data_IF_985470209482
#
_entry.id   IF_985470209482
#
_cell.length_a   1.000
_cell.length_b   1.000
_cell.length_c   1.000
_cell.angle_alpha   90.00
_cell.angle_beta   90.00
_cell.angle_gamma   90.00
#
_symmetry.space_group_name_H-M   'P 1'
#
loop_
_entity.id
_entity.type
_entity.pdbx_description
1 polymer ?
#
# COMPACT_ATOMS: atom_id res chain seq x y z
N UNK A 1 -0.76 22.30 -20.98
CA UNK A 1 -1.63 21.37 -22.28
C UNK A 1 -0.07 20.34 -22.98
N UNK A 2 1.10 21.02 -23.51
CA UNK A 2 2.19 20.54 -24.18
C UNK A 2 1.67 19.67 -25.49
N UNK A 3 0.67 20.35 -26.37
CA UNK A 3 0.04 19.83 -27.23
C UNK A 3 -1.11 18.40 -27.13
N UNK A 4 -1.11 18.14 -25.88
CA UNK A 4 -2.54 17.19 -25.26
C UNK A 4 -3.51 17.89 -24.96
N UNK A 5 -4.64 17.22 -25.37
CA UNK A 5 -6.33 17.68 -25.76
C UNK A 5 -6.78 17.07 -24.66
N UNK A 6 -6.69 15.79 -24.88
CA UNK A 6 -7.85 15.26 -23.57
C UNK A 6 -7.24 14.81 -22.34
N UNK A 7 -7.55 14.37 -21.33
CA UNK A 7 -7.03 13.99 -20.35
C UNK A 7 -6.77 12.69 -20.37
N UNK A 8 -7.35 11.78 -20.64
CA UNK A 8 -6.59 10.58 -21.43
C UNK A 8 -5.70 10.76 -21.97
N UNK A 9 -4.82 12.03 -22.22
CA UNK A 9 -3.72 11.30 -22.97
C UNK A 9 -2.58 11.96 -21.93
N UNK A 10 -3.09 11.84 -20.81
CA UNK A 10 -1.45 12.34 -19.61
C UNK A 10 -2.23 11.68 -18.50
N UNK A 11 -0.91 11.65 -17.66
CA UNK A 11 -1.69 11.20 -16.44
C UNK A 11 -2.24 12.38 -15.28
N UNK A 12 -3.38 12.63 -15.84
CA UNK A 12 -4.49 13.82 -15.06
C UNK A 12 -4.42 13.99 -13.31
N UNK A 13 -4.75 12.42 -13.19
CA UNK A 13 -4.59 12.50 -11.59
C UNK A 13 -3.01 13.23 -10.56
N UNK A 14 -1.99 12.31 -11.22
CA UNK A 14 -0.99 12.55 -10.85
C UNK A 14 -0.52 14.23 -11.15
N UNK A 15 -0.41 14.75 -12.33
CA UNK A 15 0.04 15.98 -13.35
C UNK A 15 -0.96 17.21 -12.97
N UNK A 16 -2.50 17.17 -12.91
CA UNK A 16 -3.21 18.01 -13.17
C UNK A 16 -3.96 18.17 -12.24
N UNK A 17 -4.52 17.54 -11.14
CA UNK A 17 -5.46 17.18 -10.21
C UNK A 17 -5.69 18.04 -9.04
N UNK A 18 -4.44 18.47 -9.13
CA UNK A 18 -3.88 19.64 -7.70
C UNK A 18 -3.96 21.02 -8.52
N UNK A 19 -3.91 21.01 -9.90
CA UNK A 19 -4.61 22.12 -10.21
C UNK A 19 -5.83 22.45 -10.85
N UNK A 20 -6.57 21.37 -11.12
CA UNK A 20 -8.36 21.63 -11.44
C UNK A 20 -8.48 21.54 -9.82
N UNK A 21 -8.31 21.05 -8.74
CA UNK A 21 -9.13 21.41 -7.37
C UNK A 21 -8.59 22.84 -7.41
N UNK A 22 -7.18 23.44 -7.42
CA UNK A 22 -6.88 25.10 -7.31
C UNK A 22 -8.04 25.84 -8.16
N UNK A 23 -8.23 25.78 -9.68
CA UNK A 23 -9.24 26.41 -10.19
C UNK A 23 -10.07 26.09 -9.39
N UNK A 24 -11.29 24.94 -9.03
CA UNK A 24 -12.37 25.32 -8.25
C UNK A 24 -12.13 25.66 -7.24
N UNK A 25 -11.87 25.41 -6.13
CA UNK A 25 -11.58 25.85 -5.19
C UNK A 25 -11.83 27.49 -4.86
N UNK A 26 -10.78 28.04 -5.73
CA UNK A 26 -10.81 29.36 -5.97
C UNK A 26 -11.35 30.21 -6.64
N UNK A 27 -12.28 29.55 -7.33
CA UNK A 27 -13.07 30.39 -8.41
C UNK A 27 -14.86 30.11 -8.02
N UNK A 28 -15.12 28.67 -7.87
CA UNK A 28 -16.32 28.06 -7.92
C UNK A 28 -16.52 27.49 -6.97
N UNK A 29 -15.03 27.47 -5.82
CA UNK A 29 -15.67 27.01 -4.27
C UNK A 29 -16.41 27.52 -3.41
N UNK A 30 -17.26 28.92 -3.92
CA UNK A 30 -18.52 29.61 -2.94
C UNK A 30 -19.97 29.63 -3.39
N UNK A 31 -20.00 28.49 -4.60
CA UNK A 31 -20.86 28.20 -5.62
C UNK A 31 -21.65 26.45 -4.57
N UNK A 32 -20.95 25.90 -4.22
CA UNK A 32 -21.17 24.29 -3.75
C UNK A 32 -22.49 23.49 -4.30
N UNK A 33 -23.60 24.88 -3.86
CA UNK A 33 -24.85 24.13 -4.01
C UNK A 33 -25.21 24.08 -5.36
N UNK A 34 -24.77 25.45 -6.36
CA UNK A 34 -25.32 25.44 -7.18
C UNK A 34 -24.49 24.54 -8.06
N UNK A 35 -23.23 23.91 -7.80
CA UNK A 35 -23.08 22.96 -8.90
C UNK A 35 -23.92 21.85 -8.63
N UNK A 36 -23.52 21.16 -6.92
CA UNK A 36 -24.58 20.18 -6.90
C UNK A 36 -26.21 19.81 -7.46
N UNK A 37 -26.80 21.06 -7.52
CA UNK A 37 -27.92 21.06 -8.04
C UNK A 37 -27.47 21.00 -9.81
N UNK A 38 -26.63 21.47 -10.31
CA UNK A 38 -26.27 21.32 -11.80
C UNK A 38 -25.65 19.60 -11.96
N UNK A 39 -25.13 19.40 -10.95
CA UNK A 39 -24.66 17.74 -11.29
C UNK A 39 -26.21 16.70 -11.32
N UNK A 40 -27.23 17.40 -10.03
CA UNK A 40 -28.20 16.29 -10.26
C UNK A 40 -28.80 16.47 -11.66
N UNK A 41 -29.39 17.54 -12.29
CA UNK A 41 -29.67 17.71 -13.43
C UNK A 41 -29.11 17.10 -14.52
N UNK A 42 -27.58 17.06 -14.58
CA UNK A 42 -26.87 16.78 -15.62
C UNK A 42 -26.85 15.54 -15.58
N UNK A 43 -26.86 14.36 -14.58
CA UNK A 43 -27.17 13.16 -14.13
C UNK A 43 -28.61 12.37 -14.75
N UNK A 44 -29.47 13.38 -15.28
CA UNK A 44 -30.47 12.95 -16.26
C UNK A 44 -30.38 12.43 -17.85
N UNK A 45 -29.52 13.06 -18.03
CA UNK A 45 -28.50 12.87 -19.37
C UNK A 45 -27.93 11.68 -19.10
N UNK A 46 -27.70 11.25 -20.58
CA UNK A 46 -26.38 10.42 -20.89
C UNK A 46 -25.15 10.93 -21.17
N UNK A 47 -24.30 11.57 -20.47
CA UNK A 47 -23.27 12.51 -21.18
C UNK A 47 -21.87 11.93 -21.38
N UNK A 48 -21.80 12.33 -22.91
CA UNK A 48 -20.93 11.29 -23.68
C UNK A 48 -19.46 12.34 -23.56
N UNK A 49 -19.38 13.67 -23.60
CA UNK A 49 -18.20 14.44 -23.42
C UNK A 49 -18.65 15.36 -22.16
N UNK A 50 -17.28 15.90 -21.73
CA UNK A 50 -17.26 17.22 -20.87
C UNK A 50 -16.32 18.21 -21.55
N UNK A 51 -16.68 19.29 -22.40
CA UNK A 51 -15.88 19.88 -23.13
C UNK A 51 -15.39 21.67 -22.14
N UNK A 52 -14.87 21.72 -21.25
CA UNK A 52 -14.51 23.00 -20.71
C UNK A 52 -14.10 23.79 -21.37
N UNK A 53 -14.25 25.14 -20.58
CA UNK A 53 -13.19 26.31 -20.90
C UNK A 53 -12.28 26.73 -21.19
N UNK A 54 -11.64 25.54 -20.24
CA UNK A 54 -10.06 26.27 -19.65
C UNK A 54 -10.08 24.18 -19.20
N UNK A 55 -8.72 24.06 -19.56
CA UNK A 55 -8.12 22.53 -19.38
C UNK A 55 -8.38 21.40 -20.37
N UNK A 56 -8.65 19.86 -19.71
CA UNK A 56 -8.43 19.36 -20.46
C UNK A 56 -10.05 18.99 -21.53
N UNK A 57 -10.21 17.95 -22.66
CA UNK A 57 -11.74 17.23 -22.66
C UNK A 57 -11.47 16.29 -21.76
N UNK A 58 -12.85 15.86 -21.66
CA UNK A 58 -13.07 14.27 -21.30
C UNK A 58 -14.05 13.66 -21.69
N UNK A 59 -13.73 12.48 -22.44
CA UNK A 59 -14.16 11.88 -23.09
C UNK A 59 -14.27 10.18 -22.93
N UNK A 60 -13.69 9.95 -21.45
CA UNK A 60 -13.17 9.17 -21.06
C UNK A 60 -13.19 9.01 -19.21
N UNK A 61 -13.49 8.03 -18.66
CA UNK A 61 -13.67 8.33 -16.89
C UNK A 61 -14.50 9.70 -16.50
N UNK A 62 -15.68 9.37 -16.82
CA UNK A 62 -16.06 11.23 -16.84
C UNK A 62 -16.65 11.43 -15.28
N UNK A 63 -16.66 9.84 -14.96
CA UNK A 63 -17.60 9.52 -13.37
C UNK A 63 -15.84 10.02 -11.67
N UNK A 64 -15.25 10.13 -12.54
CA UNK A 64 -14.05 10.47 -11.98
C UNK A 64 -13.93 12.00 -11.93
N UNK A 65 -13.85 12.27 -12.56
CA UNK A 65 -14.08 14.35 -12.39
C UNK A 65 -15.51 14.50 -11.85
N UNK A 66 -16.30 13.72 -12.55
CA UNK A 66 -17.75 14.35 -11.96
C UNK A 66 -17.56 13.95 -10.10
N UNK A 67 -16.93 13.07 -9.65
CA UNK A 67 -16.86 12.86 -8.37
C UNK A 67 -16.07 13.79 -7.72
N UNK A 68 -14.82 14.21 -7.99
CA UNK A 68 -14.00 15.57 -7.78
C UNK A 68 -14.87 16.47 -7.64
N UNK A 69 -15.67 16.97 -8.57
CA UNK A 69 -16.96 18.26 -8.71
C UNK A 69 -17.82 17.84 -7.38
N UNK A 70 -17.91 16.85 -7.30
CA UNK A 70 -19.18 16.55 -6.13
C UNK A 70 -18.46 16.85 -4.71
N UNK A 71 -17.72 16.32 -4.32
CA UNK A 71 -16.42 16.39 -3.01
C UNK A 71 -16.42 17.67 -2.47
N UNK A 72 -15.74 18.14 -3.76
CA UNK A 72 -15.34 19.79 -3.71
C UNK A 72 -16.60 20.72 -3.29
N UNK A 73 -17.63 20.62 -4.23
CA UNK A 73 -18.94 20.94 -4.15
C UNK A 73 -20.34 20.89 -2.41
N UNK A 74 -19.59 19.89 -2.04
CA UNK A 74 -20.01 19.16 -0.95
C UNK A 74 -19.57 19.64 0.26
N UNK A 75 -17.87 20.21 0.01
CA UNK A 75 -16.64 20.39 0.80
C UNK A 75 -15.98 19.34 1.66
N UNK A 76 -16.46 18.81 0.67
CA UNK A 76 -15.61 16.81 1.57
C UNK A 76 -14.80 17.03 1.47
N UNK A 77 -13.69 16.92 2.40
CA UNK A 77 -12.08 16.73 2.48
C UNK A 77 -11.66 15.18 1.77
N UNK A 78 -10.59 15.48 0.61
CA UNK A 78 -10.51 14.38 0.14
C UNK A 78 -8.98 13.68 1.14
N UNK A 79 -8.68 14.54 2.27
CA UNK A 79 -7.85 13.53 2.68
C UNK A 79 -8.51 13.86 4.39
N UNK A 80 -7.77 12.71 4.78
CA UNK A 80 -7.99 12.64 6.42
C UNK A 80 -6.34 13.26 6.81
N UNK A 81 -6.14 14.70 7.45
CA UNK A 81 -4.95 14.85 7.67
C UNK A 81 -4.74 16.46 7.95
N UNK A 82 -3.63 17.22 8.50
CA UNK A 82 -3.45 18.22 8.56
C UNK A 82 -3.08 19.57 8.16
N UNK A 83 -3.52 20.36 7.42
CA UNK A 83 -3.17 21.64 6.84
C UNK A 83 -2.70 22.40 7.56
N UNK A 84 -1.50 22.87 7.80
CA UNK A 84 -0.84 24.03 8.64
C UNK A 84 -0.19 24.85 7.81
N UNK A 85 -1.05 26.20 7.86
CA UNK A 85 -0.58 27.70 7.63
C UNK A 85 -0.22 28.19 8.50
N UNK A 86 1.31 28.99 8.72
CA UNK A 86 2.08 29.78 9.39
C UNK A 86 2.23 31.43 9.32
N UNK A 87 2.49 31.73 10.06
CA UNK A 87 3.33 33.77 9.45
C UNK A 87 4.36 33.13 10.80
N UNK A 88 5.02 33.96 10.35
CA UNK A 88 6.45 33.55 10.95
C UNK A 88 7.64 35.02 10.82
N UNK A 89 7.57 35.76 11.87
CA UNK A 89 8.35 36.98 11.72
C UNK A 89 10.12 36.88 11.57
N UNK A 90 10.29 36.14 12.79
CA UNK A 90 11.60 35.63 13.27
C UNK A 90 12.23 34.29 13.69
N UNK A 91 10.92 33.39 13.13
CA UNK A 91 10.60 31.85 12.64
C UNK A 91 10.38 31.17 13.87
N UNK A 92 10.05 31.86 15.11
CA UNK A 92 9.71 31.20 16.24
C UNK A 92 8.04 30.35 16.10
N UNK A 93 7.18 31.06 15.82
CA UNK A 93 6.43 30.22 14.81
C UNK A 93 6.30 29.08 14.08
N UNK A 94 7.33 29.64 12.90
CA UNK A 94 7.77 28.28 12.15
C UNK A 94 8.24 26.98 13.22
N UNK A 95 8.78 27.47 13.97
CA UNK A 95 9.63 26.45 14.71
C UNK A 95 8.86 25.54 15.63
N UNK A 96 7.74 26.26 16.07
CA UNK A 96 6.42 25.79 16.76
C UNK A 96 5.33 24.77 15.71
N UNK A 97 5.34 25.63 14.42
CA UNK A 97 5.20 24.65 13.51
C UNK A 97 5.12 23.65 13.36
N UNK A 98 6.58 23.83 13.06
CA UNK A 98 7.55 22.67 12.24
C UNK A 98 7.67 21.04 13.47
N UNK A 99 7.61 21.64 15.22
CA UNK A 99 7.42 20.77 16.04
C UNK A 99 6.04 19.96 16.27
N UNK A 100 4.93 20.76 16.06
CA UNK A 100 3.41 20.11 15.22
C UNK A 100 3.44 19.18 14.91
N UNK A 101 4.02 19.36 13.51
CA UNK A 101 4.18 18.76 12.36
C UNK A 101 5.16 17.31 12.51
N UNK A 102 6.06 17.75 12.67
CA UNK A 102 7.14 16.90 13.60
C UNK A 102 6.08 15.29 14.42
N UNK A 103 5.38 16.19 15.99
CA UNK A 103 4.45 14.88 16.39
C UNK A 103 3.35 14.54 15.82
N UNK A 104 2.75 15.17 15.14
CA UNK A 104 2.06 14.57 14.11
C UNK A 104 2.44 13.78 13.48
N UNK A 105 3.42 13.68 12.39
CA UNK A 105 3.93 12.51 12.09
C UNK A 105 4.57 11.27 12.50
N UNK A 106 5.18 11.37 14.09
CA UNK A 106 4.90 10.47 15.39
C UNK A 106 4.13 10.05 15.86
N UNK A 107 2.52 10.31 15.29
CA UNK A 107 1.23 9.94 15.34
C UNK A 107 0.82 9.25 14.10
N UNK A 108 1.20 8.72 12.63
CA UNK A 108 0.95 8.45 11.72
C UNK A 108 -0.05 9.28 11.06
N UNK A 109 -0.25 10.96 11.62
CA UNK A 109 -0.97 11.65 10.96
C UNK A 109 -0.02 12.31 9.77
N UNK A 110 -0.61 12.54 9.18
CA UNK A 110 0.02 13.56 7.09
C UNK A 110 -0.36 14.54 7.82
N UNK A 111 0.96 15.84 7.38
CA UNK A 111 0.66 17.10 7.13
C UNK A 111 1.40 17.30 6.03
N UNK A 112 0.69 18.78 6.17
CA UNK A 112 1.78 19.85 5.25
C UNK A 112 2.06 21.30 5.51
N UNK A 113 3.02 21.88 5.33
CA UNK A 113 3.38 22.99 5.50
C UNK A 113 3.48 24.14 5.27
N UNK A 114 2.70 25.56 4.80
CA UNK A 114 2.93 26.41 4.49
C UNK A 114 2.74 27.84 5.09
N UNK A 115 4.20 28.39 4.68
CA UNK A 115 4.59 29.90 4.83
C UNK A 115 3.65 30.74 4.25
N UNK A 116 2.78 31.57 4.73
CA UNK A 116 1.78 32.32 4.37
C UNK A 116 2.49 33.84 3.46
N UNK A 117 3.65 34.17 3.99
CA UNK A 117 4.22 34.63 3.46
C UNK A 117 4.87 34.91 2.07
N UNK A 118 5.05 33.68 1.58
CA UNK A 118 6.26 33.29 0.38
C UNK A 118 5.41 32.03 -0.51
N UNK A 119 3.95 31.45 0.02
CA UNK A 119 3.16 30.68 -0.37
C UNK A 119 1.99 31.15 -0.98
N UNK A 120 1.52 31.28 -2.67
CA UNK A 120 0.56 31.94 -3.16
C UNK A 120 -0.97 31.57 -2.16
N UNK A 121 -1.68 32.18 -1.40
CA UNK A 121 -2.88 32.03 -1.11
C UNK A 121 -4.11 31.26 -1.68
N UNK A 122 -3.72 31.01 -3.02
CA UNK A 122 -4.56 30.33 -4.15
C UNK A 122 -4.25 28.79 -3.75
N UNK A 123 -3.08 28.43 -3.11
CA UNK A 123 -2.59 27.05 -2.78
C UNK A 123 -2.77 26.86 -1.82
N UNK A 124 -2.70 27.58 -1.14
CA UNK A 124 -3.35 27.35 0.85
C UNK A 124 -4.40 26.76 0.71
N UNK A 125 -5.53 27.67 0.01
CA UNK A 125 -6.86 27.46 -0.46
C UNK A 125 -7.39 26.33 -0.92
N UNK A 126 -6.54 25.83 -2.11
CA UNK A 126 -6.84 24.56 -2.50
C UNK A 126 -6.54 23.38 -1.32
N UNK A 127 -5.16 23.51 -0.64
CA UNK A 127 -4.98 22.58 0.50
C UNK A 127 -6.05 22.50 1.40
N UNK A 128 -6.55 23.51 1.65
CA UNK A 128 -7.67 23.94 2.99
C UNK A 128 -9.23 22.98 2.59
N UNK A 129 -9.25 22.83 1.34
CA UNK A 129 -10.51 22.13 0.63
C UNK A 129 -9.99 20.60 0.73
N UNK A 130 -8.97 20.13 0.52
CA UNK A 130 -8.05 19.25 0.34
C UNK A 130 -8.39 18.22 1.48
N UNK A 131 -7.64 18.95 3.00
CA UNK A 131 -7.74 18.50 4.14
C UNK A 131 -8.74 18.42 5.18
N UNK A 132 -8.90 17.23 5.95
CA UNK A 132 -10.45 17.71 7.11
C UNK A 132 -9.69 18.56 8.24
N UNK A 133 -8.49 18.66 8.62
CA UNK A 133 -8.19 19.89 9.78
C UNK A 133 -7.08 20.50 9.17
N UNK A 134 -7.49 21.80 9.84
CA UNK A 134 -6.64 23.12 9.53
C UNK A 134 -6.08 23.57 10.54
N UNK A 135 -4.98 24.03 10.70
CA UNK A 135 -3.86 24.50 12.03
C UNK A 135 -3.36 26.19 11.22
N UNK A 136 -3.92 26.81 12.13
CA UNK A 136 -3.49 28.38 11.56
C UNK A 136 -2.19 28.95 12.56
N UNK A 137 -1.18 29.04 12.78
CA UNK A 137 0.33 29.68 13.39
C UNK A 137 0.37 30.91 13.09
N UNK A 138 0.32 32.01 13.96
CA UNK A 138 0.76 33.16 13.80
C UNK A 138 0.78 33.92 14.72
N UNK A 139 1.91 34.53 14.59
CA UNK A 139 2.54 35.82 15.56
C UNK A 139 1.25 37.12 15.53
N UNK A 140 1.19 37.66 16.35
CA UNK A 140 0.17 39.04 17.00
C UNK A 140 1.05 40.22 16.10
N UNK A 141 0.68 41.26 15.50
CA UNK A 141 1.31 41.49 14.66
C UNK A 141 0.39 43.10 14.59
N UNK A 142 1.05 44.43 15.66
CA UNK A 142 0.06 45.33 15.62
C UNK A 142 -1.06 45.37 16.50
N UNK A 143 -1.42 44.46 17.80
CA UNK A 143 -2.44 44.02 18.00
C UNK A 143 -3.40 43.26 17.35
N UNK A 144 -3.21 43.20 16.01
CA UNK A 144 -4.09 42.24 15.07
C UNK A 144 -3.19 40.57 14.44
N UNK A 145 -4.09 39.87 13.63
CA UNK A 145 -3.36 39.20 12.78
C UNK A 145 -2.02 39.62 11.93
N UNK A 146 -1.47 38.79 11.36
CA UNK A 146 -0.32 38.76 10.77
C UNK A 146 -0.75 38.96 9.37
N UNK A 147 -0.34 39.88 8.63
CA UNK A 147 -1.03 40.54 7.14
C UNK A 147 -1.27 39.51 6.43
N UNK A 148 -0.64 38.49 5.87
CA UNK A 148 -0.68 37.45 5.07
C UNK A 148 -1.58 36.27 5.34
N UNK A 149 -1.75 36.38 6.60
CA UNK A 149 -2.05 34.99 7.33
C UNK A 149 -4.10 35.88 7.35
N UNK A 150 -4.00 37.09 7.90
CA UNK A 150 -5.47 37.64 7.75
C UNK A 150 -6.10 37.48 6.35
N UNK A 151 -5.28 37.98 4.89
CA UNK A 151 -5.55 37.84 4.16
C UNK A 151 -5.81 36.98 3.87
N UNK A 152 -5.45 35.71 3.69
CA UNK A 152 -5.76 34.49 3.24
C UNK A 152 -6.60 33.71 4.21
N UNK A 153 -6.92 34.15 5.91
CA UNK A 153 -7.94 33.84 6.39
C UNK A 153 -9.50 34.48 5.80
N UNK A 154 -9.40 35.65 5.55
CA UNK A 154 -10.45 36.48 4.78
C UNK A 154 -10.37 35.81 3.49
N UNK A 155 -10.14 35.32 2.96
CA UNK A 155 -10.14 34.86 1.45
C UNK A 155 -10.89 33.33 1.51
N UNK A 156 -10.23 32.69 2.82
CA UNK A 156 -11.22 31.13 3.10
C UNK A 156 -12.47 31.61 3.59
N UNK A 157 -12.52 32.77 4.30
CA UNK A 157 -14.28 32.74 4.81
C UNK A 157 -15.16 33.69 3.66
N UNK A 158 -14.91 33.78 2.47
CA UNK A 158 -14.95 34.32 1.11
C UNK A 158 -15.66 33.41 0.23
N UNK A 159 -14.80 32.52 0.39
CA UNK A 159 -15.19 30.89 -0.68
C UNK A 159 -15.70 29.91 0.59
N UNK A 160 -16.64 30.90 1.77
CA UNK A 160 -17.54 29.65 2.64
C UNK A 160 -16.75 28.45 3.01
N UNK A 161 -15.94 28.61 3.61
CA UNK A 161 -14.94 27.57 3.78
C UNK A 161 -16.11 26.27 5.23
N UNK A 162 -15.82 24.94 4.87
CA UNK A 162 -17.14 24.65 5.79
C UNK A 162 -16.83 22.93 5.73
N UNK A 163 -17.02 22.53 7.11
CA UNK A 163 -17.22 21.29 7.89
C UNK A 163 -15.10 21.24 7.66
N UNK A 164 -14.89 21.88 8.39
CA UNK A 164 -13.42 21.72 9.18
C UNK A 164 -13.48 21.53 10.65
N UNK A 165 -12.34 21.08 11.07
CA UNK A 165 -11.82 21.24 12.14
C UNK A 165 -10.37 21.93 12.51
N UNK A 166 -11.00 22.83 13.55
CA UNK A 166 -9.72 24.02 13.32
C UNK A 166 -8.88 24.29 14.32
N UNK A 167 -8.07 24.47 14.50
CA UNK A 167 -6.93 24.91 15.46
C UNK A 167 -5.76 25.69 15.78
N UNK A 168 -5.34 26.39 16.86
CA UNK A 168 -4.98 27.59 16.60
C UNK A 168 -3.49 27.98 17.31
N UNK A 169 -2.37 28.20 16.92
CA UNK A 169 -0.86 28.82 17.47
C UNK A 169 -0.96 30.41 17.52
N UNK A 170 -0.88 30.99 18.59
CA UNK A 170 -0.36 32.13 19.02
C UNK A 170 0.86 32.77 19.45
N UNK A 171 1.47 33.92 18.36
CA UNK A 171 2.52 34.08 19.32
C UNK A 171 2.90 35.83 19.33
N UNK A 172 3.04 36.21 20.75
CA UNK A 172 3.02 37.47 20.95
C UNK A 172 4.05 37.76 21.97
N UNK A 173 4.89 38.83 22.34
CA UNK A 173 6.13 39.17 22.92
C UNK A 173 5.00 39.66 24.66
N UNK A 174 4.19 39.90 24.28
CA UNK A 174 3.66 40.97 25.50
C UNK A 174 2.04 40.58 25.66
N UNK A 175 1.03 40.46 24.82
CA UNK A 175 -0.36 40.25 24.13
C UNK A 175 -0.47 39.64 23.35
N UNK A 176 -0.26 38.64 23.13
CA UNK A 176 -0.59 37.67 21.99
C UNK A 176 -2.12 37.48 21.87
N UNK A 177 -2.81 37.59 20.98
CA UNK A 177 -4.07 37.96 20.38
C UNK A 177 -4.62 37.29 19.44
N UNK A 178 -3.92 37.04 18.27
CA UNK A 178 -3.95 36.54 16.96
C UNK A 178 -4.35 35.70 17.00
N UNK A 179 -4.77 34.20 17.89
CA UNK A 179 -5.21 33.28 18.02
C UNK A 179 -7.04 33.49 17.88
N UNK A 180 -7.76 34.42 19.06
CA UNK A 180 -8.95 34.62 18.92
C UNK A 180 -9.27 35.23 17.75
N UNK A 181 -8.22 36.55 17.28
CA UNK A 181 -8.55 37.07 15.96
C UNK A 181 -8.97 36.40 14.78
N UNK A 182 -7.78 35.09 14.24
CA UNK A 182 -8.15 34.17 13.26
C UNK A 182 -9.52 32.56 13.73
N UNK A 183 -9.86 32.25 14.87
CA UNK A 183 -11.05 32.17 14.79
C UNK A 183 -12.12 33.28 14.89
N UNK A 184 -12.19 34.37 15.39
CA UNK A 184 -13.14 35.32 14.56
C UNK A 184 -13.79 35.58 13.54
N UNK A 185 -12.37 35.58 12.74
CA UNK A 185 -12.61 35.37 11.08
C UNK A 185 -13.71 33.92 10.75
N UNK A 186 -13.15 32.86 11.38
CA UNK A 186 -13.50 32.07 10.15
C UNK A 186 -14.97 31.58 11.15
N UNK A 187 -15.50 32.13 12.51
CA UNK A 187 -16.68 31.74 12.83
C UNK A 187 -17.77 32.03 12.06
N UNK A 188 -18.03 32.85 11.43
CA UNK A 188 -18.99 32.74 10.55
C UNK A 188 -19.33 31.81 9.17
N UNK A 189 -18.16 30.52 9.31
CA UNK A 189 -17.89 29.63 8.02
C UNK A 189 -19.12 28.35 9.12
N UNK A 190 -19.58 27.67 8.15
CA UNK A 190 -20.34 27.01 8.29
C UNK A 190 -20.17 25.71 8.53
N UNK A 191 -20.33 24.36 9.86
CA UNK A 191 -19.67 23.53 10.51
C UNK A 191 -18.20 23.74 10.74
N UNK A 192 -17.78 24.55 11.41
CA UNK A 192 -16.61 24.47 12.10
C UNK A 192 -16.57 24.05 13.38
N UNK A 193 -15.45 23.23 13.63
CA UNK A 193 -14.92 22.53 14.72
C UNK A 193 -13.48 23.49 14.94
N UNK A 194 -14.01 24.03 16.08
CA UNK A 194 -12.35 24.97 17.19
C UNK A 194 -12.03 24.15 17.85
N UNK A 195 -10.71 23.61 17.96
CA UNK A 195 -10.45 22.96 19.03
C UNK A 195 -9.65 23.88 20.30
N UNK A 196 -9.55 22.81 21.22
CA UNK A 196 -8.82 23.37 22.68
C UNK A 196 -7.81 22.46 22.76
N UNK A 197 -6.41 23.26 23.15
CA UNK A 197 -6.26 24.57 23.97
C UNK A 197 -5.55 24.85 22.71
N UNK A 198 -6.00 26.66 22.80
CA UNK A 198 -5.14 27.41 21.97
C UNK A 198 -3.79 27.37 22.37
N UNK A 199 -2.96 26.68 22.00
CA UNK A 199 -1.20 26.99 22.16
C UNK A 199 -0.53 28.89 22.12
N UNK A 200 -0.20 29.13 23.35
CA UNK A 200 0.20 30.30 23.08
C UNK A 200 1.78 30.48 23.90
N UNK A 201 2.27 30.81 22.64
CA UNK A 201 3.76 31.63 22.37
C UNK A 201 4.42 32.82 22.96
N UNK A 202 5.42 33.32 23.85
CA UNK A 202 5.49 33.86 24.51
C UNK A 202 7.33 34.47 23.42
N UNK A 203 7.09 34.81 22.72
CA UNK A 203 8.25 35.29 21.75
C UNK A 203 8.74 34.04 21.36
N UNK A 204 9.31 33.33 21.63
CA UNK A 204 9.75 31.17 21.59
C UNK A 204 9.50 30.22 22.07
N UNK A 205 9.13 29.76 21.74
CA UNK A 205 8.82 28.28 22.29
C UNK A 205 9.48 27.48 23.44
N UNK A 206 9.02 26.95 24.58
CA UNK A 206 10.20 26.72 25.47
C UNK A 206 10.05 25.73 26.27
N UNK A 207 11.26 24.46 26.12
CA UNK A 207 11.25 22.76 26.66
C UNK A 207 9.64 22.75 27.39
N UNK A 208 9.04 23.82 28.51
CA UNK A 208 8.10 23.47 29.00
C UNK A 208 6.92 23.10 28.83
N UNK A 209 6.66 24.02 27.60
CA UNK A 209 5.15 24.26 26.37
C UNK A 209 5.41 23.11 26.18
N UNK A 210 6.45 22.29 25.83
CA UNK A 210 6.46 20.63 25.15
C UNK A 210 4.51 20.09 25.37
N UNK A 211 4.47 20.09 26.59
CA UNK A 211 3.16 19.69 26.99
C UNK A 211 1.63 20.39 26.36
N UNK A 212 2.13 21.53 25.83
CA UNK A 212 0.68 22.18 25.24
C UNK A 212 0.73 22.20 23.76
N UNK A 213 2.23 21.69 23.34
CA UNK A 213 1.90 21.17 21.65
C UNK A 213 1.32 19.48 21.49
N UNK A 214 1.76 18.68 22.62
CA UNK A 214 0.99 17.52 23.21
C UNK A 214 -0.28 17.32 23.10
N UNK A 215 -0.76 18.14 23.96
CA UNK A 215 -1.86 18.57 24.50
C UNK A 215 -2.83 18.33 23.19
N UNK A 216 -2.73 19.60 22.16
CA UNK A 216 -2.94 20.02 20.88
C UNK A 216 -2.68 18.57 20.29
N UNK A 217 -1.50 18.21 19.74
CA UNK A 217 -1.57 17.17 18.70
C UNK A 217 -2.56 15.68 19.29
N UNK A 218 -2.94 15.75 20.83
CA UNK A 218 -3.72 15.02 21.40
C UNK A 218 -5.27 15.36 20.95
N UNK A 219 -5.95 16.48 20.73
CA UNK A 219 -6.88 17.16 20.71
C UNK A 219 -7.31 17.17 18.90
N UNK A 220 -6.40 16.93 18.35
CA UNK A 220 -6.35 16.41 16.61
C UNK A 220 -6.36 15.43 16.41
N UNK A 221 -5.90 14.72 16.88
CA UNK A 221 -5.50 13.06 16.61
C UNK A 221 -6.75 12.92 16.83
N UNK A 222 -7.37 12.71 18.40
CA UNK A 222 -9.05 12.08 18.82
C UNK A 222 -9.95 12.72 18.08
N UNK A 223 -9.79 14.03 17.52
CA UNK A 223 -10.83 14.45 16.46
C UNK A 223 -11.22 13.98 15.40
N UNK A 224 -10.04 13.49 14.81
CA UNK A 224 -10.01 12.73 13.70
C UNK A 224 -10.69 11.45 13.71
N UNK A 225 -10.55 10.89 14.51
CA UNK A 225 -11.20 9.37 15.34
C UNK A 225 -12.52 9.10 15.16
N UNK A 226 -13.58 10.32 14.55
CA UNK A 226 -14.43 10.21 14.38
C UNK A 226 -15.03 10.25 13.08
N UNK A 227 -14.26 10.40 12.37
CA UNK A 227 -14.52 10.49 10.78
C UNK A 227 -13.71 8.96 10.34
N UNK A 228 -14.52 7.98 9.98
CA UNK A 228 -14.78 6.34 9.52
C UNK A 228 -13.80 5.44 11.02
N UNK A 229 -14.81 4.70 11.73
CA UNK A 229 -14.55 3.83 12.01
C UNK A 229 -14.49 2.34 11.10
N UNK A 230 -12.75 2.43 10.81
CA UNK A 230 -11.88 1.15 10.29
C UNK A 230 -12.89 0.02 11.28
N UNK A 231 -13.70 -1.35 11.37
CA UNK A 231 -14.37 -2.28 12.13
C UNK A 231 -13.12 -2.49 12.81
N UNK A 232 -12.36 -2.74 14.27
CA UNK A 232 -11.57 -3.06 14.72
C UNK A 232 -11.47 -4.23 14.92
N UNK A 233 -10.70 -4.55 14.07
CA UNK A 233 -10.28 -6.30 14.18
C UNK A 233 -9.73 -6.53 15.54
N UNK A 234 -10.82 -7.38 16.37
CA UNK A 234 -10.43 -7.76 17.61
C UNK A 234 -8.96 -8.21 17.35
N UNK A 235 -7.55 -7.94 17.90
CA UNK A 235 -6.64 -8.41 17.77
C UNK A 235 -6.50 -9.89 18.18
N UNK A 236 -7.74 -10.83 18.96
CA UNK A 236 -7.15 -11.83 19.69
C UNK A 236 -8.49 -13.38 19.21
N UNK A 237 -8.81 -13.05 17.93
CA UNK A 237 -9.39 -13.94 17.09
C UNK A 237 -8.84 -15.08 16.66
N UNK A 238 -8.60 -16.21 17.23
CA UNK A 238 -7.43 -17.64 17.18
C UNK A 238 -7.37 -17.62 15.60
N UNK A 239 -6.29 -18.02 15.44
CA UNK A 239 -6.11 -17.71 13.40
C UNK A 239 -5.55 -19.60 13.55
N UNK A 240 -6.49 -19.80 13.62
CA UNK A 240 -6.23 -21.54 12.80
C UNK A 240 -5.96 -21.59 11.55
N UNK A 241 -4.52 -21.77 11.62
CA UNK A 241 -3.48 -21.62 10.31
C UNK A 241 -4.02 -23.44 9.29
N UNK A 242 -4.88 -24.19 10.10
CA UNK A 242 -5.60 -25.40 9.13
C UNK A 242 -6.52 -24.81 8.13
N UNK A 243 -7.23 -24.09 8.66
CA UNK A 243 -7.97 -23.22 7.62
C UNK A 243 -7.51 -22.52 6.36
N UNK A 244 -6.21 -21.81 6.54
CA UNK A 244 -5.65 -21.22 5.43
C UNK A 244 -5.30 -22.70 4.01
N UNK A 245 -5.18 -23.99 4.77
CA UNK A 245 -4.72 -24.96 4.06
C UNK A 245 -6.36 -25.32 2.62
N UNK A 246 -7.58 -24.75 3.31
CA UNK A 246 -8.78 -24.78 1.84
C UNK A 246 -8.55 -23.78 0.50
N UNK A 247 -7.73 -22.83 1.02
CA UNK A 247 -7.87 -21.95 -0.07
C UNK A 247 -7.26 -23.12 -1.26
N UNK A 248 -7.22 -22.59 -2.39
CA UNK A 248 -7.46 -23.41 -3.59
C UNK A 248 -6.22 -23.07 -3.76
N UNK A 249 -4.95 -23.60 -4.11
CA UNK A 249 -4.14 -23.26 -5.12
C UNK A 249 -3.52 -24.44 -6.12
N UNK A 250 -3.21 -24.01 -7.30
CA UNK A 250 -2.17 -25.02 -7.95
C UNK A 250 -1.13 -24.96 -7.72
N UNK A 251 -0.03 -26.05 -8.41
CA UNK A 251 1.07 -25.81 -8.18
C UNK A 251 2.23 -25.87 -9.38
N UNK A 252 3.01 -24.99 -9.80
CA UNK A 252 3.86 -24.78 -10.85
C UNK A 252 5.13 -24.94 -10.53
N UNK A 253 5.90 -25.03 -11.13
CA UNK A 253 7.63 -24.70 -11.65
C UNK A 253 7.36 -23.20 -12.02
N UNK A 254 8.03 -21.88 -11.19
CA UNK A 254 8.56 -20.97 -11.50
C UNK A 254 9.91 -21.07 -12.24
N UNK A 255 10.00 -20.38 -13.50
CA UNK A 255 11.73 -20.72 -13.82
C UNK A 255 12.09 -18.68 -14.57
N UNK A 256 13.35 -18.73 -13.94
CA UNK A 256 13.84 -17.51 -14.70
C UNK A 256 15.30 -17.73 -15.12
N UNK A 257 16.08 -16.44 -15.13
CA UNK A 257 17.10 -16.45 -15.66
C UNK A 257 17.95 -14.87 -15.35
N UNK A 258 18.74 -14.89 -15.11
CA UNK A 258 19.49 -13.89 -14.55
C UNK A 258 21.08 -13.29 -15.52
N UNK A 259 20.46 -13.73 -16.42
CA UNK A 259 21.72 -13.61 -17.75
C UNK A 259 22.81 -14.37 -17.81
N UNK A 260 23.05 -15.36 -16.73
CA UNK A 260 23.58 -16.84 -16.67
C UNK A 260 23.38 -17.63 -16.93
N UNK A 261 22.53 -18.31 -16.42
CA UNK A 261 21.71 -19.93 -15.96
C UNK A 261 20.38 -19.80 -15.72
N UNK A 262 19.54 -20.72 -16.72
CA UNK A 262 18.49 -20.84 -16.09
C UNK A 262 17.92 -21.40 -14.86
N UNK A 263 17.81 -21.26 -13.87
CA UNK A 263 17.25 -21.85 -12.59
C UNK A 263 15.18 -21.67 -12.32
N UNK A 264 14.84 -23.02 -11.57
CA UNK A 264 13.72 -23.01 -10.98
C UNK A 264 13.16 -23.05 -9.74
N UNK A 265 11.77 -23.10 -9.19
CA UNK A 265 11.44 -23.07 -7.93
C UNK A 265 9.96 -23.80 -8.29
N UNK A 266 9.75 -24.28 -6.90
CA UNK A 266 7.91 -24.60 -6.94
C UNK A 266 7.88 -23.41 -6.09
N UNK A 267 6.33 -22.89 -6.83
CA UNK A 267 5.49 -21.95 -6.21
C UNK A 267 4.08 -22.45 -6.10
N UNK A 268 3.19 -22.26 -5.92
CA UNK A 268 1.62 -22.09 -5.42
C UNK A 268 0.86 -21.11 -5.08
N UNK A 269 1.52 -19.78 -5.59
CA UNK A 269 0.80 -18.25 -5.56
C UNK A 269 0.74 -17.81 -6.85
N UNK A 270 0.18 -18.13 -7.92
CA UNK A 270 0.11 -17.55 -9.08
C UNK A 270 -1.55 -17.67 -9.46
N UNK A 271 -1.58 -16.38 -9.74
CA UNK A 271 -3.36 -15.68 -9.65
C UNK A 271 -3.33 -14.96 -11.24
N UNK A 272 -4.33 -14.99 -11.74
CA UNK A 272 -4.55 -14.29 -12.72
C UNK A 272 -5.13 -13.02 -12.21
N UNK A 273 -4.89 -11.79 -12.66
CA UNK A 273 -5.45 -10.39 -11.86
C UNK A 273 -6.58 -10.39 -12.89
N UNK A 274 -5.87 -9.49 -14.04
CA UNK A 274 -7.31 -8.91 -15.24
C UNK A 274 -6.63 -10.27 -16.32
N UNK A 275 -7.74 -10.33 -17.35
CA UNK A 275 -8.01 -10.46 -18.32
C UNK A 275 -8.08 -9.67 -19.49
N UNK A 276 -8.26 -8.13 -19.13
CA UNK A 276 -7.63 -7.26 -20.36
C UNK A 276 -6.95 -5.78 -19.39
N UNK A 277 -6.03 -5.58 -19.39
CA UNK A 277 -4.42 -6.15 -20.12
C UNK A 277 -4.47 -7.50 -19.35
N UNK A 278 -3.97 -8.55 -20.36
CA UNK A 278 -3.75 -10.22 -19.76
C UNK A 278 -2.51 -10.02 -18.40
N UNK A 279 -2.84 -10.03 -17.23
CA UNK A 279 -2.06 -10.23 -16.35
C UNK A 279 -1.91 -11.31 -15.11
N UNK A 280 -0.89 -11.08 -14.73
CA UNK A 280 -0.47 -12.39 -13.54
C UNK A 280 -0.01 -11.42 -11.66
N UNK A 281 -0.17 -12.26 -11.10
CA UNK A 281 1.00 -11.77 -9.75
C UNK A 281 1.61 -13.73 -9.69
N UNK A 282 2.59 -13.07 -8.90
CA UNK A 282 3.45 -14.33 -8.40
C UNK A 282 3.91 -13.65 -6.82
N UNK A 283 4.18 -14.53 -6.14
CA UNK A 283 4.24 -14.49 -4.76
C UNK A 283 6.01 -15.49 -4.28
N UNK A 284 6.67 -14.90 -4.41
CA UNK A 284 7.96 -15.54 -4.28
C UNK A 284 8.71 -15.13 -2.88
N UNK A 285 8.87 -16.18 -1.95
CA UNK A 285 9.75 -15.93 -1.13
C UNK A 285 11.53 -15.94 -1.62
N UNK A 286 12.07 -14.62 -0.30
CA UNK A 286 13.09 -14.32 -0.69
C UNK A 286 14.41 -14.53 -0.33
N UNK A 287 13.97 -16.10 0.13
CA UNK A 287 15.19 -17.16 -0.06
C UNK A 287 15.38 -17.84 -0.95
N UNK A 288 14.54 -18.16 -1.78
CA UNK A 288 14.45 -18.68 -3.15
C UNK A 288 15.73 -17.76 -4.23
N UNK A 289 16.50 -19.07 -4.74
CA UNK A 289 17.22 -17.82 -6.26
C UNK A 289 16.32 -17.24 -7.23
N UNK A 290 15.51 -18.02 -7.66
CA UNK A 290 14.77 -17.81 -8.65
C UNK A 290 13.78 -16.52 -8.17
N UNK A 291 14.06 -16.26 -6.54
CA UNK A 291 13.48 -14.76 -6.66
C UNK A 291 14.19 -13.77 -6.65
N UNK A 292 15.47 -13.70 -6.86
CA UNK A 292 16.55 -12.36 -7.01
C UNK A 292 16.48 -12.32 -8.60
N UNK A 293 16.91 -13.64 -9.15
CA UNK A 293 16.77 -13.94 -10.69
C UNK A 293 15.16 -12.92 -10.80
N UNK A 294 14.27 -13.00 -10.77
CA UNK A 294 13.03 -12.32 -10.85
C UNK A 294 12.99 -10.78 -10.88
N UNK A 295 13.70 -10.63 -10.23
CA UNK A 295 13.88 -9.06 -9.38
C UNK A 295 14.58 -8.29 -9.93
N UNK A 296 15.88 -8.76 -10.31
CA UNK A 296 17.08 -8.71 -11.30
C UNK A 296 16.72 -8.54 -12.64
N UNK A 297 15.96 -9.30 -13.51
CA UNK A 297 15.74 -9.66 -14.52
C UNK A 297 13.87 -8.99 -15.69
N UNK A 298 12.92 -9.14 -14.11
CA UNK A 298 11.92 -9.02 -14.25
C UNK A 298 11.01 -10.02 -15.42
N UNK A 299 11.94 -11.09 -15.88
CA UNK A 299 11.18 -12.34 -16.92
C UNK A 299 11.02 -13.44 -15.70
N UNK A 300 10.21 -14.22 -16.22
CA UNK A 300 10.02 -15.66 -15.87
C UNK A 300 8.98 -16.29 -16.42
N UNK A 301 8.73 -17.35 -16.53
CA UNK A 301 8.18 -18.56 -16.85
C UNK A 301 7.23 -18.92 -15.67
N UNK A 302 6.31 -19.46 -16.01
CA UNK A 302 5.17 -20.34 -15.28
C UNK A 302 4.92 -21.94 -15.86
N UNK A 303 5.44 -22.77 -15.48
CA UNK A 303 4.67 -23.92 -16.32
C UNK A 303 3.79 -24.84 -15.05
N UNK A 304 2.50 -24.77 -15.51
CA UNK A 304 1.18 -25.31 -14.79
C UNK A 304 1.28 -26.86 -14.87
N UNK A 305 2.16 -27.31 -13.73
CA UNK A 305 2.02 -28.87 -13.54
C UNK A 305 0.46 -29.86 -13.62
N UNK A 306 1.22 -30.66 -14.36
CA UNK A 306 -0.10 -31.60 -14.29
C UNK A 306 -0.38 -32.77 -13.59
N UNK A 307 -1.20 -33.68 -13.40
CA UNK A 307 -1.27 -34.48 -12.89
C UNK A 307 -0.47 -35.59 -12.43
N UNK A 308 0.13 -35.98 -13.50
CA UNK A 308 1.33 -37.19 -13.94
C UNK A 308 2.32 -36.76 -12.89
N UNK A 309 2.65 -35.02 -12.85
CA UNK A 309 4.01 -34.68 -12.40
C UNK A 309 4.09 -35.58 -11.22
N UNK A 310 5.39 -36.49 -11.40
CA UNK A 310 6.49 -37.12 -9.87
C UNK A 310 6.88 -36.65 -8.83
N UNK A 311 6.50 -36.97 -8.14
CA UNK A 311 7.42 -36.28 -6.75
C UNK A 311 8.75 -35.47 -6.80
N UNK A 312 8.98 -36.71 -7.72
CA UNK A 312 10.83 -36.29 -7.62
C UNK A 312 11.16 -35.00 -8.63
N UNK A 313 9.90 -34.38 -9.22
CA UNK A 313 9.99 -32.84 -9.77
C UNK A 313 9.81 -31.69 -8.26
N UNK A 314 8.89 -32.43 -7.26
CA UNK A 314 8.73 -31.42 -6.37
C UNK A 314 9.88 -31.26 -5.43
N UNK A 315 10.27 -32.70 -4.97
CA UNK A 315 12.25 -32.94 -4.57
C UNK A 315 13.13 -32.11 -5.41
N UNK A 316 13.40 -32.01 -6.36
CA UNK A 316 14.33 -31.67 -7.60
C UNK A 316 14.54 -30.04 -7.10
N UNK A 317 13.10 -29.06 -8.01
CA UNK A 317 12.52 -27.76 -7.73
C UNK A 317 12.14 -27.37 -6.46
N UNK A 318 12.11 -27.93 -5.52
CA UNK A 318 11.21 -27.59 -4.32
C UNK A 318 12.46 -27.50 -2.86
N UNK A 319 12.91 -28.74 -2.95
CA UNK A 319 14.10 -28.84 -1.74
C UNK A 319 15.90 -28.82 -2.51
N UNK A 320 15.88 -28.35 -3.35
CA UNK A 320 17.26 -27.98 -3.78
C UNK A 320 17.29 -26.20 -3.73
N UNK A 321 18.11 -25.80 -3.37
CA UNK A 321 18.64 -24.27 -4.13
C UNK A 321 19.18 -24.15 -5.52
N UNK A 322 19.09 -23.73 -6.40
CA UNK A 322 19.45 -23.15 -7.51
C UNK A 322 21.01 -22.40 -7.44
N UNK A 323 21.37 -21.85 -6.30
CA UNK A 323 22.57 -21.70 -5.84
C UNK A 323 23.82 -22.49 -6.08
N UNK A 324 23.55 -23.53 -5.49
CA UNK A 324 24.23 -24.86 -5.25
C UNK A 324 24.09 -26.09 -6.34
N UNK A 325 22.80 -26.22 -7.12
CA UNK A 325 22.63 -27.04 -8.24
C UNK A 325 22.25 -26.85 -9.16
N UNK A 326 22.31 -26.89 -10.72
CA UNK A 326 22.21 -26.74 -11.63
C UNK A 326 21.26 -27.65 -12.52
N UNK A 327 19.89 -27.29 -11.85
CA UNK A 327 18.62 -28.12 -12.03
C UNK A 327 17.90 -28.47 -13.53
N UNK A 328 18.61 -27.60 -14.21
CA UNK A 328 18.23 -27.68 -15.61
C UNK A 328 19.16 -28.86 -16.35
N UNK A 329 20.30 -29.35 -15.63
CA UNK A 329 21.69 -30.44 -16.06
C UNK A 329 20.93 -31.84 -16.75
N UNK A 330 19.95 -32.03 -15.61
CA UNK A 330 19.34 -33.49 -15.57
C UNK A 330 17.45 -33.53 -16.46
N UNK A 331 17.10 -32.47 -16.67
CA UNK A 331 16.19 -32.47 -17.06
C UNK A 331 15.80 -32.43 -19.01
N UNK A 332 15.53 -33.58 -19.54
CA UNK A 332 15.91 -33.48 -20.41
C UNK A 332 14.71 -32.87 -21.36
N UNK A 333 13.35 -33.02 -21.06
CA UNK A 333 12.50 -32.55 -21.68
C UNK A 333 11.93 -31.18 -21.29
N UNK A 334 12.79 -29.88 -22.12
CA UNK A 334 12.19 -28.71 -21.94
C UNK A 334 12.61 -27.59 -23.11
N UNK A 335 11.96 -26.72 -23.45
CA UNK A 335 11.86 -25.97 -24.57
C UNK A 335 12.01 -24.32 -23.77
N UNK A 336 12.37 -23.49 -24.78
CA UNK A 336 12.73 -22.31 -24.28
C UNK A 336 11.41 -21.21 -24.77
N UNK A 337 11.02 -20.73 -24.12
CA UNK A 337 9.81 -19.48 -24.13
C UNK A 337 10.99 -18.02 -25.09
N UNK A 338 9.81 -17.45 -25.49
CA UNK A 338 9.89 -15.79 -26.29
C UNK A 338 10.78 -15.51 -25.51
N UNK A 339 10.73 -14.87 -24.40
CA UNK A 339 11.56 -14.69 -23.61
C UNK A 339 13.22 -14.85 -23.51
N UNK A 340 13.19 -16.28 -23.73
CA UNK A 340 14.52 -16.94 -23.28
C UNK A 340 14.50 -17.81 -22.43
N UNK A 341 13.53 -17.89 -21.43
CA UNK A 341 13.77 -18.93 -20.14
C UNK A 341 13.29 -20.21 -20.75
N UNK A 342 14.18 -21.45 -19.75
CA UNK A 342 13.35 -22.48 -20.27
C UNK A 342 11.97 -22.75 -19.36
N UNK A 343 11.58 -23.21 -19.40
CA UNK A 343 10.52 -24.58 -19.03
C UNK A 343 10.41 -25.60 -19.67
N UNK A 344 9.79 -26.37 -18.40
CA UNK A 344 9.35 -28.21 -18.39
C UNK A 344 8.25 -28.47 -19.43
N UNK A 345 8.33 -29.44 -20.22
CA UNK A 345 7.25 -29.38 -20.95
C UNK A 345 6.24 -30.58 -20.87
N UNK A 346 6.98 -32.10 -20.19
CA UNK A 346 6.52 -33.55 -20.52
C UNK A 346 5.34 -33.37 -19.82
N UNK A 347 5.47 -32.48 -18.75
CA UNK A 347 4.52 -32.94 -16.75
C UNK A 347 4.05 -31.75 -16.62
N UNK A 348 4.08 -30.79 -18.10
CA UNK A 348 2.93 -29.29 -17.79
C UNK A 348 2.24 -29.26 -18.45
N UNK A 349 0.78 -28.71 -18.49
CA UNK A 349 -0.33 -28.83 -19.14
C UNK A 349 -0.47 -27.47 -19.70
N UNK A 350 0.27 -26.45 -18.87
CA UNK A 350 0.33 -24.93 -19.61
C UNK A 350 1.66 -24.12 -19.57
N UNK A 351 2.11 -22.98 -20.03
CA UNK A 351 3.21 -22.28 -19.79
C UNK A 351 2.63 -21.46 -19.87
N UNK A 352 3.21 -19.97 -18.75
CA UNK A 352 2.67 -18.57 -18.95
C UNK A 352 3.92 -17.59 -18.98
N UNK A 353 4.53 -17.01 -20.08
CA UNK A 353 5.39 -16.19 -19.71
C UNK A 353 5.23 -14.55 -19.11
N UNK A 354 6.05 -14.20 -18.15
CA UNK A 354 5.66 -12.86 -17.90
C UNK A 354 6.85 -11.88 -17.48
N UNK A 355 6.39 -10.66 -18.10
CA UNK A 355 7.40 -9.69 -17.25
C UNK A 355 7.26 -8.78 -16.56
N UNK A 356 7.72 -8.10 -15.02
CA UNK A 356 7.25 -8.15 -14.40
C UNK A 356 6.95 -6.28 -14.75
N UNK A 357 6.16 -5.73 -14.25
CA UNK A 357 5.26 -4.42 -14.18
C UNK A 357 5.43 -3.82 -12.71
N UNK A 358 5.23 -4.61 -12.06
CA UNK A 358 5.38 -3.82 -10.62
C UNK A 358 5.77 -5.24 -9.55
N UNK A 359 5.79 -4.97 -8.28
CA UNK A 359 6.10 -5.17 -6.78
C UNK A 359 5.78 -4.94 -5.86
N UNK A 360 5.90 -5.52 -4.87
CA UNK A 360 5.13 -5.39 -3.26
C UNK A 360 5.74 -5.79 -2.45
N UNK A 361 5.96 -5.68 -1.47
CA UNK A 361 7.32 -6.23 -0.41
C UNK A 361 6.29 -6.77 0.57
N UNK A 362 5.99 -8.11 0.89
CA UNK A 362 4.92 -8.59 2.26
C UNK A 362 5.98 -9.47 3.34
N UNK A 363 6.85 -8.93 3.34
CA UNK A 363 7.50 -9.58 4.55
C UNK A 363 8.91 -10.22 4.05
N UNK A 364 8.60 -11.86 4.19
CA UNK A 364 9.34 -13.11 3.99
C UNK A 364 8.78 -13.07 2.32
N UNK A 365 8.39 -12.52 1.61
CA UNK A 365 8.08 -12.98 0.32
C UNK A 365 7.83 -11.43 -0.53
N UNK A 366 8.35 -11.00 -1.69
CA UNK A 366 7.48 -10.50 -2.87
C UNK A 366 6.91 -10.96 -4.01
N UNK A 367 5.80 -9.75 -3.57
CA UNK A 367 4.44 -9.89 -4.88
C UNK A 367 5.16 -8.95 -6.61
N UNK A 368 4.94 -9.88 -7.32
CA UNK A 368 5.31 -9.36 -8.64
C UNK A 368 3.85 -9.38 -9.04
N UNK A 369 3.71 -7.99 -9.76
CA UNK A 369 2.38 -8.09 -10.76
C UNK A 369 3.47 -8.15 -12.14
N UNK A 370 2.71 -8.82 -13.72
CA UNK A 370 3.88 -8.84 -14.59
C UNK A 370 2.42 -9.15 -15.22
N UNK A 371 3.16 -8.39 -16.76
CA UNK A 371 2.11 -9.11 -18.01
C UNK A 371 2.18 -9.63 -18.78
N UNK A 372 1.16 -10.55 -19.46
CA UNK A 372 1.79 -12.10 -19.80
C UNK A 372 2.07 -11.70 -20.90
N UNK A 373 3.21 -12.14 -21.79
CA UNK A 373 4.00 -11.89 -23.16
C UNK A 373 3.68 -13.17 -23.83
N UNK A 374 3.66 -14.49 -23.48
CA UNK A 374 3.71 -15.74 -23.89
C UNK A 374 2.73 -16.50 -22.91
N UNK A 375 1.62 -17.44 -23.73
CA UNK A 375 0.91 -18.43 -23.20
C UNK A 375 0.59 -19.75 -24.26
N UNK A 376 0.95 -20.74 -23.81
CA UNK A 376 0.92 -22.41 -24.39
C UNK A 376 -0.02 -22.97 -23.50
N UNK A 377 -1.53 -23.71 -24.43
CA UNK A 377 -1.22 -25.06 -23.83
C UNK A 377 -0.83 -26.08 -24.44
N UNK A 378 0.00 -27.07 -23.98
CA UNK A 378 0.66 -28.02 -24.02
C UNK A 378 -0.29 -29.91 -23.66
N UNK A 379 -0.91 -29.88 -22.69
CA UNK A 379 -1.58 -30.87 -22.46
C UNK A 379 -2.98 -30.57 -22.12
N UNK A 380 -3.82 -31.84 -22.44
CA UNK A 380 -5.22 -31.81 -21.51
C UNK A 380 -5.68 -32.12 -20.34
N UNK A 381 -4.36 -32.94 -19.96
CA UNK A 381 -4.26 -33.43 -18.13
C UNK A 381 -4.35 -32.04 -17.85
N UNK A 382 -5.19 -32.74 -16.19
CA UNK A 382 -5.59 -31.83 -15.55
C UNK A 382 -4.49 -31.07 -14.26
N UNK A 383 -4.57 -30.18 -13.90
CA UNK A 383 -3.30 -29.56 -13.32
C UNK A 383 -3.32 -29.95 -11.58
N UNK A 384 -2.05 -30.03 -11.03
CA UNK A 384 -1.80 -30.39 -9.76
C UNK A 384 -2.23 -29.28 -9.22
N UNK A 385 -3.99 -29.56 -8.44
CA UNK A 385 -3.59 -28.46 -7.05
C UNK A 385 -2.89 -28.82 -6.04
N UNK A 386 -3.08 -28.44 -4.43
CA UNK A 386 -2.01 -27.96 -3.41
C UNK A 386 -3.16 -29.81 -2.85
N UNK A 387 -4.28 -29.47 -2.91
CA UNK A 387 -4.84 -30.69 -2.30
C UNK A 387 -4.45 -32.17 -3.55
N UNK A 388 -4.41 -32.17 -4.40
CA UNK A 388 -4.47 -32.72 -5.12
C UNK A 388 -3.12 -33.79 -4.83
N UNK A 389 -2.05 -32.93 -4.57
CA UNK A 389 -0.70 -33.43 -4.04
C UNK A 389 -0.30 -33.70 -3.16
N UNK A 390 -1.10 -33.31 -2.03
CA UNK A 390 -1.17 -34.08 -0.64
C UNK A 390 -1.35 -35.08 -0.68
N UNK A 391 -2.66 -35.52 -1.03
CA UNK A 391 -3.25 -37.05 -1.54
C UNK A 391 -2.67 -37.64 -2.16
N UNK A 392 -1.96 -37.35 -3.62
CA UNK A 392 -1.66 -38.49 -4.31
C UNK A 392 -0.17 -38.80 -4.52
N UNK A 393 0.13 -37.24 -4.67
CA UNK A 393 1.79 -37.17 -4.79
C UNK A 393 3.05 -37.11 -3.92
N UNK A 394 2.66 -36.23 -2.84
CA UNK A 394 3.82 -36.43 -1.45
C UNK A 394 3.47 -38.06 -0.80
N UNK A 395 4.42 -38.41 -0.75
CA UNK A 395 4.83 -39.98 0.03
C UNK A 395 3.90 -40.00 0.88
N UNK A 396 3.36 -40.23 1.74
CA UNK A 396 2.89 -40.70 2.44
C UNK A 396 3.64 -41.12 3.43
N UNK A 397 3.48 -40.69 4.57
CA UNK A 397 4.73 -41.95 5.61
C UNK A 397 3.94 -42.97 5.58
N UNK A 398 5.36 -43.25 5.28
CA UNK A 398 4.99 -45.21 5.18
C UNK A 398 4.57 -46.05 7.38
N UNK A 399 4.24 -46.71 6.42
CA UNK A 399 3.29 -47.18 7.43
C UNK A 399 3.91 -47.80 9.00
N UNK A 400 3.11 -47.18 10.12
CA UNK A 400 3.66 -47.01 11.10
C UNK A 400 5.09 -48.08 11.85
N UNK A 401 6.04 -46.90 11.19
CA UNK A 401 7.34 -47.48 11.93
C UNK A 401 7.59 -47.86 13.46
N UNK A 402 7.38 -49.24 13.67
CA UNK A 402 7.20 -49.23 15.06
C UNK A 402 8.62 -49.84 16.02
N UNK A 403 9.35 -48.08 16.37
CA UNK A 403 10.17 -48.30 17.06
C UNK A 403 9.65 -48.29 18.50
N UNK A 404 11.03 -48.69 19.26
CA UNK A 404 10.28 -48.80 21.04
C UNK A 404 10.80 -47.68 21.43
N UNK A 405 11.45 -46.47 20.45
CA UNK A 405 11.48 -44.98 20.91
C UNK A 405 10.57 -44.22 20.34
N UNK A 406 10.98 -43.19 20.65
CA UNK A 406 10.14 -41.36 20.19
C UNK A 406 10.74 -41.63 18.51
N UNK A 407 9.63 -41.51 17.83
CA UNK A 407 9.93 -40.71 16.30
C UNK A 407 9.19 -39.32 16.35
N UNK A 408 10.17 -38.89 15.32
CA UNK A 408 9.64 -37.42 14.58
C UNK A 408 9.73 -37.60 13.40
N UNK A 409 8.78 -36.82 12.70
CA UNK A 409 8.23 -36.70 11.47
C UNK A 409 8.44 -35.00 11.11
N UNK A 410 8.83 -35.31 10.21
CA UNK A 410 8.99 -33.60 9.45
C UNK A 410 7.83 -33.41 9.07
N UNK A 411 6.77 -32.08 9.02
CA UNK A 411 5.41 -31.56 8.95
C UNK A 411 6.00 -31.72 7.45
N UNK A 412 6.81 -31.17 6.85
CA UNK A 412 7.24 -30.51 5.40
C UNK A 412 7.50 -31.58 4.10
N UNK A 413 8.55 -32.45 4.16
CA UNK A 413 8.83 -33.56 3.65
C UNK A 413 8.26 -35.32 3.68
N UNK A 414 7.75 -34.99 4.83
CA UNK A 414 7.71 -36.80 5.86
C UNK A 414 8.97 -37.24 6.18
N UNK A 415 10.20 -36.89 6.39
CA UNK A 415 11.36 -37.48 6.88
C UNK A 415 10.93 -38.13 8.54
N UNK A 416 11.63 -38.87 8.61
CA UNK A 416 11.76 -39.83 10.06
C UNK A 416 12.67 -39.57 10.85
N UNK A 417 12.80 -38.90 11.90
CA UNK A 417 14.03 -39.36 12.50
C UNK A 417 13.67 -40.41 14.19
N UNK A 418 14.38 -41.36 13.98
CA UNK A 418 14.24 -42.35 15.46
C UNK A 418 15.42 -42.11 16.22
N UNK A 419 15.21 -41.80 17.12
CA UNK A 419 16.07 -41.37 18.46
C UNK A 419 17.17 -42.79 18.87
N UNK A 420 16.14 -44.31 18.42
CA UNK A 420 16.79 -45.24 18.67
C UNK A 420 17.95 -45.55 17.61
N UNK A 421 17.60 -45.39 16.32
CA UNK A 421 18.23 -45.65 15.01
C UNK A 421 19.71 -44.60 15.11
N UNK A 422 19.01 -43.27 15.40
CA UNK A 422 19.86 -41.76 15.23
C UNK A 422 21.25 -41.86 16.43
N UNK A 423 20.68 -42.97 17.95
CA UNK A 423 21.63 -42.23 18.40
C UNK A 423 21.64 -41.35 19.07
N UNK A 424 20.75 -40.00 19.38
CA UNK A 424 20.49 -38.62 19.67
C UNK A 424 19.13 -38.81 20.31
N UNK A 425 18.88 -38.44 20.84
CA UNK A 425 17.68 -37.68 21.63
C UNK A 425 17.70 -36.55 20.61
N UNK A 426 16.28 -36.02 19.92
CA UNK A 426 15.65 -35.48 19.27
C UNK A 426 16.10 -34.24 19.79
N UNK A 427 15.22 -33.41 20.98
CA UNK A 427 15.71 -32.87 22.09
C UNK A 427 17.11 -32.26 22.27
N UNK A 428 18.16 -33.48 22.01
CA UNK A 428 19.56 -32.46 22.04
C UNK A 428 19.99 -32.58 20.92
N UNK A 429 19.73 -32.93 19.32
CA UNK A 429 20.13 -31.80 18.59
C UNK A 429 20.51 -30.34 18.59
N UNK A 430 21.47 -29.74 17.51
CA UNK A 430 22.10 -28.65 17.81
C UNK A 430 20.93 -27.79 17.33
N UNK A 431 20.71 -26.45 17.72
CA UNK A 431 19.64 -25.40 16.86
C UNK A 431 20.00 -25.38 15.90
N UNK A 432 20.91 -25.41 15.07
CA UNK A 432 21.16 -25.40 13.71
C UNK A 432 20.96 -26.37 13.03
N UNK A 433 20.72 -27.81 13.36
CA UNK A 433 20.25 -29.00 12.88
C UNK A 433 19.14 -28.49 12.04
N UNK A 434 19.06 -29.20 10.50
CA UNK A 434 18.26 -28.75 9.81
C UNK A 434 17.62 -30.51 9.14
N UNK A 435 16.49 -30.90 8.61
CA UNK A 435 16.17 -31.90 8.32
C UNK A 435 16.68 -32.37 7.28
N UNK A 436 17.54 -33.52 6.72
CA UNK A 436 18.16 -33.82 5.63
C UNK A 436 17.74 -34.14 4.42
N UNK A 437 16.42 -34.26 4.53
CA UNK A 437 15.40 -34.28 3.22
C UNK A 437 15.64 -32.76 2.76
N UNK A 438 15.04 -32.00 3.47
CA UNK A 438 13.97 -30.31 3.06
C UNK A 438 14.73 -29.37 3.40
N UNK A 439 15.85 -29.64 4.17
CA UNK A 439 16.79 -28.77 5.34
C UNK A 439 15.69 -27.33 6.14
N UNK A 440 14.51 -27.98 6.41
CA UNK A 440 13.94 -27.42 7.20
C UNK A 440 13.91 -27.55 8.71
N UNK A 441 13.81 -26.79 9.54
CA UNK A 441 14.78 -26.32 10.91
C UNK A 441 13.63 -27.68 11.61
N UNK A 442 14.73 -27.57 13.34
CA UNK A 442 13.99 -29.10 14.03
C UNK A 442 12.81 -28.62 14.25
N UNK A 443 12.06 -27.46 14.57
CA UNK A 443 10.55 -26.89 15.10
C UNK A 443 9.46 -27.35 14.00
N UNK A 444 9.86 -27.87 12.97
CA UNK A 444 8.78 -28.50 11.47
C UNK A 444 9.18 -29.58 11.68
N UNK A 445 9.17 -30.46 12.93
CA UNK A 445 9.29 -31.96 12.98
C UNK A 445 7.76 -31.83 14.07
N UNK A 446 7.13 -33.08 14.36
CA UNK A 446 6.04 -33.48 15.29
C UNK A 446 6.38 -34.88 15.74
N UNK A 447 6.43 -35.20 16.72
CA UNK A 447 6.47 -36.14 17.60
C UNK A 447 5.02 -37.26 17.18
N UNK A 448 5.61 -38.21 16.27
CA UNK A 448 4.32 -39.01 16.27
C UNK A 448 3.91 -40.14 17.72
N UNK A 449 3.04 -40.20 18.43
CA UNK A 449 2.39 -40.32 19.33
C UNK A 449 1.95 -41.72 19.02
#
# INVERSE_FOLDING_TARGET
MNGAVFADEVDFERDFLDEARRYYCNIVGKYGVQVQALLKKASAHDIQMICPLHGFVWRRNLSFYIEKYQAWSSYTPETTGVMIAYASVYGNTENAAEILSSRLHDMEIHSVMFDVSVTFASEIIAAAFKFSHLVFASTTYNAGVFVTMDELLRDLAAHNIQNRTVAFIQNGSWAPLSGKLMQEILSGCKNMNFLQPTVTLKSSIKESQSVEIDALVNAISSSMSNTESTPEVKPDAPVDSSALFNISYGLFVLTANDGVKDNGCIINTVQQITSQPKQISICVNKQNYTHDMIAKSGLFNVSVLAQEAPFDIFRHFGFQSGRDVNKFESIKNTYRSANGILYITEITNAVISGKVIGSYDCGTHTLFIAEVTEARKLSFVPSVTYEYYFSHIKPKPQQKYVSVGKIWICKICGYIYDEVKEGIPFDKLPDDWVCPLCKHPKSDFELQK
#
